data_IF_084489572758
#
_entry.id   IF_084489572758
#
_cell.length_a   1.000
_cell.length_b   1.000
_cell.length_c   1.000
_cell.angle_alpha   90.00
_cell.angle_beta   90.00
_cell.angle_gamma   90.00
#
_symmetry.space_group_name_H-M   'P 1'
#
loop_
_entity.id
_entity.type
_entity.pdbx_description
1 polymer ?
#
# COMPACT_ATOMS: atom_id res chain seq x y z
N UNK A 1 11.35 -7.13 3.74
CA UNK A 1 11.58 -8.25 4.91
C UNK A 1 10.08 -8.23 5.12
N UNK A 2 9.41 -9.48 6.07
CA UNK A 2 8.29 -9.57 6.69
C UNK A 2 8.63 -9.39 8.22
N UNK A 3 7.71 -9.00 9.07
CA UNK A 3 7.93 -8.51 10.34
C UNK A 3 6.66 -9.32 11.38
N UNK A 4 7.25 -10.27 11.99
CA UNK A 4 5.91 -10.83 12.61
C UNK A 4 6.09 -9.99 14.29
N UNK A 5 5.16 -9.45 15.05
CA UNK A 5 5.76 -9.11 16.17
C UNK A 5 5.26 -10.03 17.31
N UNK A 6 4.94 -11.25 17.19
CA UNK A 6 4.53 -12.49 18.08
C UNK A 6 6.13 -13.57 18.08
N UNK A 7 7.13 -12.99 17.05
CA UNK A 7 8.56 -13.90 17.24
C UNK A 7 9.06 -13.41 18.51
N UNK A 8 9.69 -13.68 18.92
CA UNK A 8 10.74 -14.01 20.07
C UNK A 8 11.87 -13.36 19.02
N UNK A 9 12.88 -11.83 19.73
CA UNK A 9 13.28 -11.16 19.06
C UNK A 9 13.28 -10.42 17.49
N UNK A 10 11.96 -10.51 17.06
CA UNK A 10 11.65 -10.18 16.04
C UNK A 10 12.21 -9.08 14.99
N UNK A 11 12.39 -8.24 16.20
CA UNK A 11 13.01 -6.94 15.26
C UNK A 11 14.76 -7.16 15.34
N UNK A 12 15.17 -7.85 15.94
CA UNK A 12 16.86 -8.52 15.40
C UNK A 12 17.13 -9.06 14.53
N UNK A 13 16.24 -10.19 14.23
CA UNK A 13 15.71 -10.85 13.45
C UNK A 13 15.46 -10.20 12.18
N UNK A 14 14.68 -8.79 12.15
CA UNK A 14 14.35 -8.32 10.90
C UNK A 14 15.88 -7.29 10.48
N UNK A 15 16.30 -6.96 11.62
CA UNK A 15 17.14 -6.30 11.14
C UNK A 15 18.61 -6.86 10.41
N UNK A 16 18.70 -8.15 11.21
CA UNK A 16 20.06 -9.30 10.62
C UNK A 16 19.78 -9.08 9.08
N UNK A 17 18.36 -9.96 8.93
CA UNK A 17 18.10 -10.01 7.24
C UNK A 17 17.83 -8.75 6.72
N UNK A 18 17.67 -7.42 6.89
CA UNK A 18 17.74 -6.30 6.11
C UNK A 18 19.33 -6.07 5.82
N UNK A 19 20.08 -6.15 7.08
CA UNK A 19 21.42 -5.71 6.43
C UNK A 19 22.17 -6.52 5.73
N UNK A 20 22.00 -7.88 5.70
CA UNK A 20 22.53 -9.13 5.42
C UNK A 20 22.17 -8.99 3.81
N UNK A 21 20.91 -8.76 3.41
CA UNK A 21 20.19 -9.08 2.17
C UNK A 21 19.82 -7.28 1.24
N UNK A 22 20.65 -6.30 2.04
CA UNK A 22 20.80 -5.01 1.60
C UNK A 22 18.98 -5.08 1.28
N UNK A 23 17.81 -5.33 1.82
CA UNK A 23 16.42 -4.79 1.59
C UNK A 23 15.98 -3.76 2.04
N UNK A 24 15.60 -3.01 1.18
CA UNK A 24 14.97 -1.65 1.19
C UNK A 24 13.57 -1.20 1.90
N UNK A 25 13.03 -1.93 2.80
CA UNK A 25 11.80 -1.86 3.01
C UNK A 25 11.10 -3.11 3.52
N UNK A 26 10.09 -2.84 4.45
CA UNK A 26 9.72 -4.18 5.36
C UNK A 26 7.84 -4.09 5.20
N UNK A 27 7.06 -5.54 4.87
CA UNK A 27 6.11 -5.62 4.92
C UNK A 27 5.59 -6.37 5.94
N UNK A 28 4.17 -5.85 6.90
CA UNK A 28 3.66 -6.24 7.71
C UNK A 28 1.94 -6.66 7.28
N UNK A 29 1.30 -7.77 8.00
CA UNK A 29 -0.09 -7.74 7.70
C UNK A 29 -0.98 -7.65 8.98
N UNK A 30 -1.58 -6.87 9.35
CA UNK A 30 -2.06 -6.88 10.93
C UNK A 30 -3.41 -8.23 10.62
N UNK A 31 -3.74 -8.22 9.64
CA UNK A 31 -4.82 -9.20 9.52
C UNK A 31 -4.78 -10.87 9.50
N UNK A 32 -3.12 -10.31 9.10
CA UNK A 32 -2.59 -12.10 9.34
C UNK A 32 -2.02 -12.58 10.55
N UNK A 33 -1.57 -11.44 10.98
CA UNK A 33 -0.97 -11.51 12.60
C UNK A 33 -1.79 -11.54 14.10
N UNK A 34 -2.78 -10.83 13.30
CA UNK A 34 -4.33 -11.37 14.33
C UNK A 34 -3.59 -9.81 15.52
N UNK A 35 -2.74 -8.79 14.85
CA UNK A 35 -2.22 -8.11 15.83
C UNK A 35 -2.01 -6.87 15.81
N UNK A 36 -3.03 -6.07 16.07
CA UNK A 36 -3.70 -4.37 15.76
C UNK A 36 -1.93 -3.69 15.02
N UNK A 37 -2.56 -2.87 14.40
CA UNK A 37 -1.44 -1.43 14.16
C UNK A 37 -0.84 -0.68 15.58
N UNK A 38 -1.53 -0.37 16.39
CA UNK A 38 -1.58 -0.01 17.88
C UNK A 38 -0.86 -0.45 19.20
N UNK A 39 -0.54 -1.60 18.74
CA UNK A 39 -0.02 -2.69 19.70
C UNK A 39 1.20 -2.17 20.24
N UNK A 40 1.68 -2.25 20.74
CA UNK A 40 2.63 -2.06 21.70
C UNK A 40 4.19 -1.96 20.98
N UNK A 41 3.81 -3.71 20.71
CA UNK A 41 4.73 -4.33 20.27
C UNK A 41 5.17 -4.01 18.85
N UNK A 42 4.14 -3.25 17.98
CA UNK A 42 5.23 -2.52 16.72
C UNK A 42 5.85 -1.14 16.85
N UNK A 43 5.67 -0.37 17.89
CA UNK A 43 6.39 0.45 18.23
C UNK A 43 7.82 0.37 17.76
N UNK A 44 8.58 -0.44 18.82
CA UNK A 44 10.20 -0.72 18.00
C UNK A 44 10.19 -0.71 16.28
N UNK A 45 9.46 -1.30 15.43
CA UNK A 45 9.60 -1.44 14.17
C UNK A 45 9.15 -0.36 13.30
N UNK A 46 8.39 0.77 13.90
CA UNK A 46 8.15 2.09 13.24
C UNK A 46 9.49 2.79 13.68
N UNK A 47 9.74 3.03 14.84
CA UNK A 47 11.27 3.79 14.95
C UNK A 47 12.18 3.04 14.24
N UNK A 48 12.31 1.88 13.75
CA UNK A 48 13.59 1.51 13.40
C UNK A 48 13.62 1.95 11.36
N UNK A 49 12.21 1.66 11.09
CA UNK A 49 11.79 2.17 9.50
C UNK A 49 12.04 3.82 9.51
N UNK A 50 11.40 4.53 10.28
CA UNK A 50 11.74 5.61 10.61
C UNK A 50 13.61 6.38 10.44
N UNK A 51 14.02 5.71 11.52
CA UNK A 51 15.39 5.62 12.15
C UNK A 51 16.13 5.06 10.49
N UNK A 52 16.02 4.63 9.95
CA UNK A 52 16.67 3.59 8.70
C UNK A 52 16.58 4.14 7.21
N UNK A 53 15.06 5.24 7.23
CA UNK A 53 14.07 5.72 6.19
C UNK A 53 13.66 4.43 5.29
N UNK A 54 13.36 3.78 5.95
CA UNK A 54 12.82 1.99 5.07
C UNK A 54 11.16 2.46 5.13
N UNK A 55 10.12 2.49 3.81
CA UNK A 55 8.78 2.36 3.94
C UNK A 55 8.54 1.06 4.46
N UNK A 56 7.56 1.04 5.21
CA UNK A 56 6.30 -0.24 5.89
C UNK A 56 5.53 0.28 4.56
N UNK A 57 5.43 -1.14 4.28
CA UNK A 57 3.85 -1.81 3.01
C UNK A 57 3.24 -2.36 4.30
N UNK A 58 1.99 -2.01 4.33
CA UNK A 58 0.74 -2.69 5.39
C UNK A 58 -0.38 -3.36 4.40
N UNK A 59 -0.30 -4.93 4.76
CA UNK A 59 -1.92 -5.06 3.60
C UNK A 59 -2.96 -5.05 4.27
N UNK A 60 -3.64 -3.67 3.36
CA UNK A 60 -5.00 -3.41 4.38
C UNK A 60 -5.88 -3.81 3.12
N UNK A 61 -6.74 -3.96 3.84
CA UNK A 61 -8.18 -4.51 3.34
C UNK A 61 -8.70 -6.37 3.38
N UNK A 62 -9.27 -7.07 2.63
CA UNK A 62 -9.89 -7.72 2.89
C UNK A 62 -9.19 -9.42 2.58
N UNK A 63 -8.98 -9.94 2.87
CA UNK A 63 -8.35 -11.41 3.23
C UNK A 63 -9.61 -12.97 2.77
N UNK A 64 -9.00 -14.01 2.06
CA UNK A 64 -9.68 -15.00 2.29
C UNK A 64 -9.32 -15.98 3.37
N UNK A 65 -8.64 -15.51 3.81
CA UNK A 65 -8.18 -16.30 5.49
C UNK A 65 -8.95 -16.22 6.42
N UNK A 66 -9.35 -17.59 6.98
CA UNK A 66 -11.10 -18.04 7.51
C UNK A 66 -10.80 -17.30 8.95
N UNK A 67 -10.03 -17.61 9.76
CA UNK A 67 -9.12 -16.93 10.99
C UNK A 67 -9.04 -15.66 11.19
N UNK A 68 -8.51 -14.87 9.84
CA UNK A 68 -8.72 -13.40 10.01
C UNK A 68 -9.11 -12.46 10.27
N UNK A 69 -8.90 -11.72 11.56
CA UNK A 69 -10.21 -10.34 11.71
C UNK A 69 -10.28 -9.16 11.00
N UNK A 70 -11.28 -9.35 10.12
CA UNK A 70 -11.15 -7.87 8.97
C UNK A 70 -11.01 -6.92 9.69
N UNK A 71 -11.34 -5.99 10.47
CA UNK A 71 -11.22 -5.12 11.20
C UNK A 71 -9.86 -4.90 11.56
N UNK A 72 -9.15 -5.81 11.63
CA UNK A 72 -7.08 -4.98 11.23
C UNK A 72 -6.89 -5.10 9.78
N UNK A 73 -7.92 -5.31 8.79
CA UNK A 73 -7.51 -4.71 7.74
C UNK A 73 -7.90 -3.15 7.08
N UNK A 74 -8.82 -2.85 7.84
CA UNK A 74 -9.43 -1.56 7.74
C UNK A 74 -8.14 -0.28 7.80
N UNK A 75 -8.21 0.91 6.62
CA UNK A 75 -6.90 1.76 6.63
C UNK A 75 -7.26 3.20 7.76
N UNK A 76 -8.34 2.71 8.06
CA UNK A 76 -8.54 3.70 9.46
C UNK A 76 -7.53 3.59 10.60
N UNK A 77 -7.13 2.65 10.49
CA UNK A 77 -6.30 2.50 11.91
C UNK A 77 -4.90 3.20 11.21
N UNK A 78 -4.62 3.16 10.26
CA UNK A 78 -3.34 3.94 9.81
C UNK A 78 -3.05 5.05 10.11
N UNK A 79 -4.11 5.63 10.45
CA UNK A 79 -4.47 7.58 10.68
C UNK A 79 -3.69 7.88 12.33
N UNK A 80 -3.79 7.17 13.41
CA UNK A 80 -3.31 7.33 14.74
C UNK A 80 -1.77 7.21 14.27
N UNK A 81 -1.41 5.54 13.93
CA UNK A 81 -0.01 5.25 13.54
C UNK A 81 0.67 6.53 12.68
N UNK A 82 -0.04 7.06 11.35
CA UNK A 82 0.66 8.15 10.91
C UNK A 82 0.76 9.66 11.75
N UNK A 83 0.04 9.66 12.77
CA UNK A 83 0.40 11.13 13.49
C UNK A 83 1.17 10.61 14.48
N UNK A 84 1.44 9.64 15.05
CA UNK A 84 2.58 9.16 16.06
C UNK A 84 3.56 8.95 15.17
N UNK A 85 4.10 8.75 14.21
CA UNK A 85 5.50 8.54 13.56
C UNK A 85 5.05 9.77 11.97
N UNK A 86 5.14 11.04 12.45
CA UNK A 86 4.89 11.91 10.86
C UNK A 86 5.79 11.39 10.31
N UNK A 87 7.14 10.79 10.14
CA UNK A 87 8.40 10.63 8.97
C UNK A 87 7.80 8.96 8.77
N UNK A 88 7.38 7.96 9.27
CA UNK A 88 6.90 7.19 8.68
C UNK A 88 6.00 6.60 7.08
N UNK A 89 7.17 6.11 6.07
CA UNK A 89 7.25 6.27 5.03
C UNK A 89 5.76 4.93 5.07
N UNK A 90 4.60 4.91 4.95
CA UNK A 90 3.58 3.63 5.15
C UNK A 90 2.65 3.54 3.23
N UNK A 91 2.73 2.32 2.89
CA UNK A 91 2.12 2.30 1.68
C UNK A 91 1.15 0.80 1.97
N UNK A 92 -0.25 1.37 1.82
CA UNK A 92 -1.30 0.81 1.71
C UNK A 92 -1.73 -0.10 0.74
N UNK A 93 -1.54 -1.37 0.89
CA UNK A 93 -1.62 -2.74 -0.39
C UNK A 93 -3.07 -2.05 -0.97
N UNK A 94 -3.11 -2.72 -2.09
CA UNK A 94 -4.79 -2.69 -2.61
C UNK A 94 -5.47 -1.96 -1.94
N UNK A 95 -4.88 -1.01 -2.04
CA UNK A 95 -5.91 0.55 -1.77
C UNK A 95 -7.12 0.23 -0.79
N UNK A 96 -6.61 -0.62 0.10
CA UNK A 96 -7.43 -1.05 1.55
C UNK A 96 -8.78 -1.48 1.25
N UNK A 97 -8.76 -2.10 -0.21
CA UNK A 97 -10.06 -2.90 -0.66
C UNK A 97 -10.51 -4.01 0.55
N UNK A 98 -12.33 -4.01 0.43
CA UNK A 98 -13.45 -2.92 -0.17
C UNK A 98 -13.32 -1.26 0.80
N UNK A 99 -12.47 -1.70 1.69
CA UNK A 99 -12.91 -0.14 2.09
C UNK A 99 -12.19 1.15 1.71
N UNK A 100 -12.05 1.21 0.37
CA UNK A 100 -11.23 1.79 -0.16
C UNK A 100 -11.04 3.50 0.05
N UNK A 101 -12.18 4.02 0.31
CA UNK A 101 -12.34 5.38 0.91
C UNK A 101 -12.12 5.90 1.95
N UNK A 102 -11.98 4.99 3.07
CA UNK A 102 -11.09 5.11 4.58
C UNK A 102 -9.68 5.42 3.81
N UNK A 103 -8.94 4.49 2.80
CA UNK A 103 -7.60 4.24 2.28
C UNK A 103 -7.63 5.73 1.38
N UNK A 104 -8.40 6.43 0.48
CA UNK A 104 -8.40 7.59 0.26
C UNK A 104 -8.21 8.56 1.07
N UNK A 105 -9.07 8.93 2.31
CA UNK A 105 -9.03 10.21 3.46
C UNK A 105 -7.83 9.37 3.96
N UNK A 106 -7.46 8.65 4.40
CA UNK A 106 -6.19 8.71 4.94
C UNK A 106 -5.03 9.13 4.26
N UNK A 107 -4.61 8.40 3.42
CA UNK A 107 -3.22 9.19 2.14
C UNK A 107 -3.58 10.34 2.29
N UNK A 108 -4.60 11.14 1.83
CA UNK A 108 -4.57 12.44 1.46
C UNK A 108 -4.49 13.18 2.77
N UNK A 109 -4.81 12.84 4.06
CA UNK A 109 -5.01 13.33 4.91
C UNK A 109 -3.19 13.60 5.63
N UNK A 110 -2.54 12.06 5.49
CA UNK A 110 -1.37 12.09 5.87
C UNK A 110 0.01 11.74 4.88
N UNK A 111 0.32 13.33 4.73
CA UNK A 111 2.39 13.16 4.32
C UNK A 111 2.43 12.28 3.26
N UNK A 112 3.07 11.59 4.78
CA UNK A 112 3.81 10.32 4.20
C UNK A 112 3.39 8.66 4.15
N UNK A 113 1.65 8.61 4.24
CA UNK A 113 0.93 7.76 3.70
C UNK A 113 0.65 7.39 2.29
N UNK A 114 1.14 6.34 1.70
CA UNK A 114 0.70 6.38 0.39
C UNK A 114 0.11 4.73 -0.15
N UNK A 115 -0.61 4.17 -1.27
CA UNK A 115 -1.07 3.37 -1.75
C UNK A 115 -0.55 2.96 -2.82
N UNK A 116 -0.95 1.26 -3.09
CA UNK A 116 -0.58 0.85 -4.32
C UNK A 116 -1.96 0.03 -4.43
N UNK A 117 -2.57 -0.39 -6.20
CA UNK A 117 -3.40 -0.75 -6.97
C UNK A 117 -3.25 -2.29 -7.18
N UNK A 118 -2.39 -3.29 -6.55
CA UNK A 118 -2.19 -4.51 -7.40
C UNK A 118 -3.50 -5.28 -7.07
N UNK A 119 -3.72 -5.98 -8.10
CA UNK A 119 -4.65 -6.96 -8.04
C UNK A 119 -6.32 -6.65 -7.67
N UNK A 120 -6.62 -5.66 -8.41
CA UNK A 120 -7.73 -4.80 -8.44
C UNK A 120 -8.71 -5.13 -9.53
N UNK A 121 -7.99 -5.42 -10.64
CA UNK A 121 -8.10 -4.92 -11.87
C UNK A 121 -9.20 -5.68 -11.99
N UNK A 122 -8.96 -7.22 -11.74
CA UNK A 122 -10.78 -8.45 -11.87
C UNK A 122 -11.45 -8.40 -11.32
N UNK A 123 -11.77 -6.81 -10.38
CA UNK A 123 -12.73 -6.36 -10.28
C UNK A 123 -13.35 -5.15 -10.79
N UNK A 124 -13.96 -4.96 -12.00
CA UNK A 124 -13.55 -4.08 -12.83
C UNK A 124 -14.55 -2.50 -12.76
N UNK A 125 -15.66 -2.95 -12.14
CA UNK A 125 -16.55 -2.04 -10.98
C UNK A 125 -15.94 -1.49 -9.87
N UNK A 126 -15.23 -2.07 -9.06
CA UNK A 126 -14.21 -1.61 -8.25
C UNK A 126 -13.05 -0.86 -8.46
N UNK A 127 -12.51 -1.26 -8.96
CA UNK A 127 -11.26 -0.50 -9.62
C UNK A 127 -11.69 0.47 -10.27
N UNK A 128 -12.28 0.97 -10.93
CA UNK A 128 -12.87 1.71 -11.29
C UNK A 128 -12.96 2.85 -10.67
N UNK A 129 -14.32 2.60 -9.09
CA UNK A 129 -14.71 3.21 -8.38
C UNK A 129 -13.45 3.88 -7.54
N UNK A 130 -12.47 2.81 -7.27
CA UNK A 130 -11.55 3.61 -6.47
C UNK A 130 -10.44 4.52 -6.87
N UNK A 131 -10.05 4.23 -8.33
CA UNK A 131 -9.74 5.27 -9.46
C UNK A 131 -10.22 6.82 -9.52
N UNK A 132 -11.31 7.00 -9.47
CA UNK A 132 -12.16 7.88 -9.87
C UNK A 132 -12.25 8.59 -8.50
N UNK A 133 -12.33 8.01 -7.17
CA UNK A 133 -12.32 8.42 -6.12
C UNK A 133 -11.26 9.24 -5.75
N UNK A 134 -9.75 8.34 -6.11
CA UNK A 134 -8.80 8.59 -5.40
C UNK A 134 -8.28 10.19 -6.56
N UNK A 135 -9.09 10.12 -7.83
CA UNK A 135 -8.80 11.38 -8.60
C UNK A 135 -9.29 12.93 -7.85
N UNK A 136 -10.99 11.99 -8.11
CA UNK A 136 -11.76 13.40 -7.10
C UNK A 136 -10.66 13.87 -5.97
N UNK A 137 -10.69 13.13 -5.34
CA UNK A 137 -9.73 13.51 -3.73
C UNK A 137 -8.11 13.98 -4.10
N UNK A 138 -7.63 14.37 -5.49
CA UNK A 138 -6.56 14.61 -5.93
C UNK A 138 -5.53 13.86 -5.27
N UNK A 139 -5.20 12.41 -5.25
CA UNK A 139 -4.31 11.95 -4.49
C UNK A 139 -3.89 10.42 -5.36
N UNK A 140 -4.04 10.49 -6.49
CA UNK A 140 -3.31 9.87 -7.51
C UNK A 140 -2.04 10.01 -7.86
N UNK A 141 -1.07 11.16 -7.50
CA UNK A 141 0.12 10.83 -6.88
C UNK A 141 0.82 10.62 -5.61
N UNK A 142 -0.12 9.81 -5.17
CA UNK A 142 0.16 8.76 -3.53
C UNK A 142 -0.18 7.17 -4.21
N UNK A 143 0.09 7.25 -5.61
CA UNK A 143 -0.69 6.11 -5.96
C UNK A 143 0.76 5.01 -6.72
N UNK A 144 0.69 4.19 -5.64
CA UNK A 144 1.94 2.76 -6.58
C UNK A 144 1.35 2.15 -7.59
N UNK A 145 2.05 1.55 -8.86
CA UNK A 145 1.73 0.29 -9.58
C UNK A 145 1.93 -0.74 -8.92
N UNK A 146 1.40 -1.74 -8.31
CA UNK A 146 2.09 -2.75 -8.26
C UNK A 146 1.06 -4.24 -9.04
N UNK A 147 1.61 -5.30 -8.57
CA UNK A 147 1.11 -6.51 -9.32
C UNK A 147 0.71 -7.79 -8.43
N UNK A 148 0.56 -7.59 -6.93
CA UNK A 148 0.75 -9.21 -6.00
C UNK A 148 0.86 -9.69 -6.86
N UNK A 149 2.17 -10.33 -7.64
CA UNK A 149 2.84 -11.55 -8.10
C UNK A 149 2.71 -12.37 -6.77
N UNK A 150 2.43 -14.12 -6.82
CA UNK A 150 2.35 -14.64 -8.01
C UNK A 150 0.83 -14.71 -8.58
N UNK A 151 -0.28 -13.64 -7.70
CA UNK A 151 -1.73 -13.71 -8.18
C UNK A 151 -1.91 -13.13 -9.58
N UNK A 152 -1.30 -12.15 -9.42
CA UNK A 152 -1.43 -11.93 -11.02
C UNK A 152 -0.04 -11.39 -11.81
N UNK A 153 -0.10 -11.19 -12.94
CA UNK A 153 1.02 -10.65 -13.85
C UNK A 153 1.26 -9.55 -14.40
N UNK A 154 2.65 -8.70 -13.91
CA UNK A 154 2.32 -7.22 -14.43
C UNK A 154 1.85 -7.33 -16.00
N UNK A 155 1.91 -8.33 -17.25
CA UNK A 155 1.11 -8.15 -17.93
C UNK A 155 -0.04 -7.60 -17.51
N UNK A 156 -0.92 -8.33 -17.37
CA UNK A 156 -2.55 -8.30 -16.79
C UNK A 156 -2.49 -7.25 -16.14
N UNK A 157 -1.92 -7.05 -14.77
CA UNK A 157 -2.01 -5.56 -14.30
C UNK A 157 -1.94 -4.57 -15.15
N UNK A 158 -0.81 -4.00 -16.00
CA UNK A 158 -0.62 -2.86 -16.99
C UNK A 158 -2.19 -3.36 -17.98
N UNK A 159 -2.55 -4.38 -18.44
CA UNK A 159 -4.07 -4.25 -19.63
C UNK A 159 -4.94 -3.88 -18.55
N UNK A 160 -5.35 -4.41 -17.43
CA UNK A 160 -6.63 -4.43 -16.06
C UNK A 160 -6.73 -2.28 -16.13
N UNK A 161 -5.33 -1.87 -15.85
CA UNK A 161 -5.17 -0.44 -15.71
C UNK A 161 -5.61 0.64 -16.79
N UNK A 162 -5.12 -0.02 -17.81
CA UNK A 162 -4.94 0.75 -19.19
C UNK A 162 -6.95 0.64 -19.62
N UNK A 163 -6.86 -0.45 -19.49
CA UNK A 163 -8.40 -0.97 -19.80
C UNK A 163 -9.90 -0.23 -18.58
N UNK A 164 -9.23 0.44 -17.56
CA UNK A 164 -10.31 0.63 -16.48
C UNK A 164 -11.54 1.42 -16.89
N UNK A 165 -11.29 2.01 -18.03
CA UNK A 165 -12.54 2.37 -18.57
C UNK A 165 -13.55 2.02 -19.57
N UNK A 166 -13.19 0.59 -19.97
CA UNK A 166 -13.88 0.68 -20.68
C UNK A 166 -15.47 -0.45 -20.13
N UNK A 167 -15.09 -0.75 -18.50
CA UNK A 167 -16.98 -0.21 -18.06
C UNK A 167 -17.71 0.68 -18.21
N UNK A 168 -17.35 1.51 -18.53
CA UNK A 168 -18.27 3.34 -18.60
C UNK A 168 -18.29 3.30 -20.15
N UNK A 169 -17.55 2.72 -21.04
CA UNK A 169 -17.32 3.25 -22.62
C UNK A 169 -18.87 3.45 -22.65
N UNK A 170 -19.23 4.81 -23.51
CA UNK A 170 -20.25 5.35 -23.99
C UNK A 170 -21.64 6.07 -23.28
N UNK A 171 -20.97 6.00 -21.77
CA UNK A 171 -21.81 6.41 -21.20
C UNK A 171 -21.40 7.96 -20.71
N UNK A 172 -22.36 8.41 -19.57
CA UNK A 172 -21.88 9.51 -18.87
C UNK A 172 -21.07 9.63 -17.53
N UNK A 173 -20.90 8.56 -17.44
CA UNK A 173 -20.32 8.41 -16.29
C UNK A 173 -18.66 9.19 -16.13
N UNK A 174 -18.22 9.62 -15.13
CA UNK A 174 -16.66 9.98 -15.22
C UNK A 174 -15.03 9.40 -15.65
N UNK A 175 -14.82 9.93 -16.55
CA UNK A 175 -13.29 8.64 -16.66
C UNK A 175 -12.61 8.93 -15.63
N UNK A 176 -11.66 8.02 -15.42
CA UNK A 176 -9.95 8.20 -15.36
C UNK A 176 -9.18 8.71 -16.36
N UNK A 177 -8.75 9.56 -16.05
CA UNK A 177 -7.55 10.34 -17.00
C UNK A 177 -6.67 9.28 -17.55
N UNK A 178 -5.87 10.15 -18.60
CA UNK A 178 -5.08 9.12 -19.50
C UNK A 178 -3.85 9.23 -18.34
N UNK A 179 -3.65 10.86 -17.88
CA UNK A 179 -2.41 11.28 -17.42
C UNK A 179 -2.64 10.80 -15.60
N UNK A 180 -3.50 10.03 -14.93
CA UNK A 180 -4.02 9.51 -14.02
C UNK A 180 -3.42 8.25 -14.32
N UNK A 181 -3.37 7.37 -15.24
CA UNK A 181 -3.30 5.89 -15.33
C UNK A 181 -1.34 5.91 -15.92
N UNK A 182 -0.97 7.20 -16.61
CA UNK A 182 0.30 6.97 -17.08
C UNK A 182 0.82 7.38 -15.40
N UNK A 183 0.69 8.34 -14.69
CA UNK A 183 1.05 8.77 -13.83
C UNK A 183 1.42 7.42 -12.53
N UNK A 184 0.29 6.46 -12.75
CA UNK A 184 0.60 5.19 -11.62
C UNK A 184 1.41 4.35 -12.50
N UNK A 185 1.31 4.33 -13.89
CA UNK A 185 2.27 3.18 -14.50
C UNK A 185 3.79 3.40 -14.63
N UNK A 186 3.94 4.92 -14.65
CA UNK A 186 5.32 5.66 -14.91
C UNK A 186 5.97 6.15 -13.97
N UNK A 187 5.42 6.96 -13.16
CA UNK A 187 5.77 7.54 -12.30
C UNK A 187 6.18 7.22 -10.68
N UNK A 188 6.85 7.16 -9.97
CA UNK A 188 6.78 6.67 -8.48
C UNK A 188 7.07 7.66 -7.44
N UNK A 189 5.84 7.91 -6.32
CA UNK A 189 5.50 8.39 -5.15
C UNK A 189 6.62 8.52 -4.75
N UNK A 190 7.70 7.60 -4.74
CA UNK A 190 9.35 7.65 -4.09
C UNK A 190 10.26 8.16 -4.94
N UNK A 191 10.07 8.97 -6.09
CA UNK A 191 11.27 9.41 -7.31
C UNK A 191 12.43 9.49 -6.61
N UNK A 192 12.66 10.53 -5.91
CA UNK A 192 13.37 11.09 -5.09
C UNK A 192 14.30 10.40 -3.60
N UNK A 193 13.18 9.58 -3.46
CA UNK A 193 13.99 8.51 -2.08
C UNK A 193 14.53 7.71 -2.97
N UNK A 194 14.11 6.69 -4.18
CA UNK A 194 15.09 5.93 -5.27
C UNK A 194 16.36 6.29 -5.43
N UNK A 195 16.61 7.88 -5.81
CA UNK A 195 18.04 8.48 -6.13
C UNK A 195 18.47 8.69 -5.39
N UNK A 196 18.47 8.37 -3.84
CA UNK A 196 19.08 8.62 -2.52
C UNK A 196 19.53 7.58 -2.24
N UNK A 197 18.97 6.33 -2.33
CA UNK A 197 19.24 4.94 -1.99
C UNK A 197 19.41 4.56 -3.21
N UNK A 198 19.81 3.79 -4.21
CA UNK A 198 19.40 3.26 -5.41
C UNK A 198 19.84 1.82 -4.84
N UNK A 199 18.93 0.84 -5.83
CA UNK A 199 18.99 -0.71 -5.54
C UNK A 199 20.58 -0.97 -6.12
N UNK A 200 21.35 -1.41 -5.48
CA UNK A 200 22.71 -1.96 -5.84
C UNK A 200 22.35 -3.17 -6.51
N UNK A 201 22.53 -2.87 -8.23
CA UNK A 201 22.41 -4.12 -9.29
C UNK A 201 23.31 -4.27 -9.50
#
# INVERSE_FOLDING_TARGET
AYFDPREEEALEKLKTVIEDHGLQGVKYGPIYNGVPLDDPRMDPLYRYCVQKDLPLTLHMGTTFAHNSPLELGRAIHVDPIAQKYPDLKIILAHMGHPWYEECVVVIRKNPNVYAEVSALFYRPWQYYNILITAQEYLVTDKIFFGTDYPFTTLKESISGLKNVNQLVEGSKFPRVTDETIDRILYSSPFEHWWHQNPIGL
#
